data_IF_661572777841
#
_entry.id   IF_661572777841
#
_cell.length_a   1.000
_cell.length_b   1.000
_cell.length_c   1.000
_cell.angle_alpha   90.00
_cell.angle_beta   90.00
_cell.angle_gamma   90.00
#
_symmetry.space_group_name_H-M   'P 1'
#
loop_
_entity.id
_entity.type
_entity.pdbx_description
1 polymer ?
#
# COMPACT_ATOMS: atom_id res chain seq x y z
N UNK A 1 12.07 -2.13 1.14
CA UNK A 1 11.58 -1.21 1.94
C UNK A 1 9.92 -1.35 2.70
N UNK A 2 10.28 -1.47 4.42
CA UNK A 2 9.21 -1.91 4.75
C UNK A 2 8.86 -3.00 4.89
N UNK A 3 9.33 -3.66 5.46
CA UNK A 3 8.87 -5.28 5.53
C UNK A 3 9.11 -6.45 4.52
N UNK A 4 9.47 -7.09 5.07
CA UNK A 4 10.08 -8.56 4.77
C UNK A 4 9.48 -9.40 3.62
N UNK A 5 8.31 -9.32 3.78
CA UNK A 5 6.88 -10.27 3.56
C UNK A 5 6.83 -10.13 2.04
N UNK A 6 7.67 -10.49 0.88
CA UNK A 6 7.33 -10.19 -0.45
C UNK A 6 6.10 -11.42 -0.67
N UNK A 7 5.40 -10.76 -0.68
CA UNK A 7 3.94 -11.42 -1.05
C UNK A 7 3.96 -11.16 -2.63
N UNK A 8 4.04 -11.77 -3.53
CA UNK A 8 3.90 -11.89 -5.12
C UNK A 8 2.51 -11.18 -4.99
N UNK A 9 2.71 -9.96 -6.30
CA UNK A 9 1.25 -9.14 -6.13
C UNK A 9 0.19 -10.10 -6.81
N UNK A 10 0.49 -11.03 -7.74
CA UNK A 10 -0.72 -11.91 -7.63
C UNK A 10 -1.31 -13.01 -6.68
N UNK A 11 -0.96 -13.33 -5.73
CA UNK A 11 -0.79 -14.15 -4.89
C UNK A 11 -2.06 -13.82 -4.09
N UNK A 12 -3.80 -14.59 -3.73
CA UNK A 12 -4.46 -14.66 -3.35
C UNK A 12 -4.63 -14.72 -1.71
N UNK A 13 -3.40 -14.31 -1.14
CA UNK A 13 -3.46 -14.53 0.38
C UNK A 13 -3.54 -12.97 0.54
N UNK A 14 -4.20 -12.65 1.98
CA UNK A 14 -4.61 -11.44 2.09
C UNK A 14 -3.33 -11.04 2.78
N UNK A 15 -2.93 -9.89 2.39
CA UNK A 15 -1.65 -9.29 2.48
C UNK A 15 -1.50 -8.63 3.87
N UNK A 16 -1.73 -9.49 5.13
CA UNK A 16 -1.05 -9.33 6.43
C UNK A 16 0.44 -9.53 6.79
N UNK A 17 0.49 -8.38 7.20
CA UNK A 17 2.18 -8.07 7.40
C UNK A 17 2.86 -8.01 9.12
N UNK A 18 3.34 -9.63 9.15
CA UNK A 18 3.59 -10.16 10.49
C UNK A 18 4.37 -9.25 11.25
N UNK A 19 5.14 -8.08 11.05
CA UNK A 19 5.81 -6.70 11.22
C UNK A 19 4.64 -5.90 12.05
N UNK A 20 4.12 -5.69 11.72
CA UNK A 20 2.50 -5.13 11.84
C UNK A 20 1.68 -5.70 13.57
N UNK A 21 1.28 -6.47 12.97
CA UNK A 21 0.97 -7.65 13.92
C UNK A 21 1.74 -7.65 15.12
N UNK A 22 3.01 -7.69 15.07
CA UNK A 22 3.90 -7.63 16.10
C UNK A 22 4.00 -5.89 16.91
N UNK A 23 3.53 -5.18 16.02
CA UNK A 23 4.19 -3.94 16.66
C UNK A 23 2.99 -3.37 17.19
N UNK A 24 1.66 -3.96 16.77
CA UNK A 24 0.18 -4.24 17.51
C UNK A 24 -0.13 -4.88 18.61
N UNK A 25 0.84 -5.97 19.09
CA UNK A 25 1.05 -6.25 19.93
C UNK A 25 1.68 -5.87 21.45
N UNK A 26 2.55 -5.34 20.70
CA UNK A 26 3.44 -4.43 21.27
C UNK A 26 2.92 -2.86 21.69
N UNK A 27 1.89 -2.56 21.54
CA UNK A 27 0.86 -1.33 21.20
C UNK A 27 1.73 -0.07 20.90
N UNK A 28 2.08 -0.69 19.65
CA UNK A 28 2.47 0.57 18.92
C UNK A 28 1.59 0.81 17.31
N UNK A 29 1.54 1.93 17.21
CA UNK A 29 1.31 2.39 15.59
C UNK A 29 2.00 2.56 14.30
N UNK A 30 1.47 1.62 13.67
CA UNK A 30 2.30 1.73 12.40
C UNK A 30 1.99 2.68 11.45
N UNK A 31 2.85 3.87 10.94
CA UNK A 31 2.66 4.52 9.45
C UNK A 31 3.80 4.17 8.55
N UNK A 32 3.16 4.83 7.38
CA UNK A 32 4.13 4.19 6.01
C UNK A 32 4.27 5.66 4.95
N UNK A 33 6.00 5.86 4.56
CA UNK A 33 5.75 7.03 4.11
C UNK A 33 6.25 6.20 2.32
N UNK A 34 6.31 7.00 1.11
CA UNK A 34 4.88 7.79 0.52
C UNK A 34 4.40 7.39 -0.37
N UNK A 35 2.74 6.98 -0.16
CA UNK A 35 2.43 6.88 -1.42
C UNK A 35 2.24 7.50 -2.96
N UNK A 36 2.53 7.44 -3.68
CA UNK A 36 3.20 7.88 -4.75
C UNK A 36 2.17 7.31 -6.26
N UNK A 37 1.68 7.74 -7.35
CA UNK A 37 0.68 7.11 -8.18
C UNK A 37 1.62 7.30 -9.47
N UNK A 38 2.58 7.28 -9.51
CA UNK A 38 3.67 7.75 -10.86
C UNK A 38 4.73 6.62 -11.15
N UNK A 39 4.64 5.90 -11.95
CA UNK A 39 5.01 4.74 -12.75
C UNK A 39 6.62 4.64 -12.03
N UNK A 40 7.62 5.58 -11.60
CA UNK A 40 8.58 5.48 -11.19
C UNK A 40 8.61 4.99 -9.70
N UNK A 41 7.49 5.20 -8.80
CA UNK A 41 7.55 4.89 -7.25
C UNK A 41 6.82 3.38 -7.65
N UNK A 42 6.01 2.86 -8.55
CA UNK A 42 5.65 1.58 -8.43
C UNK A 42 6.06 0.70 -8.62
N UNK A 43 6.17 -0.44 -7.72
CA UNK A 43 6.74 -2.20 -8.41
C UNK A 43 6.26 -2.34 -9.97
N UNK A 44 7.62 -2.78 -10.65
CA UNK A 44 7.15 -3.19 -11.92
C UNK A 44 6.26 -3.40 -12.61
N UNK A 45 5.19 -4.20 -11.81
CA UNK A 45 4.54 -5.53 -12.36
C UNK A 45 2.69 -4.02 -12.30
N UNK A 46 2.85 -3.28 -11.43
CA UNK A 46 1.87 -1.70 -11.39
C UNK A 46 2.37 -1.20 -12.44
N UNK A 47 3.32 -0.58 -13.31
CA UNK A 47 3.83 0.30 -14.25
C UNK A 47 2.91 0.45 -15.47
N UNK A 48 2.31 1.69 -15.81
CA UNK A 48 1.75 1.23 -16.99
C UNK A 48 2.30 2.17 -18.24
N UNK A 49 1.95 1.67 -19.25
CA UNK A 49 2.90 2.97 -20.07
C UNK A 49 4.50 2.89 -20.14
N UNK A 50 4.82 4.10 -20.66
CA UNK A 50 6.30 4.41 -20.94
C UNK A 50 6.74 5.78 -20.67
N UNK A 51 5.80 6.33 -19.98
CA UNK A 51 6.42 7.78 -18.97
C UNK A 51 6.13 7.44 -17.66
N UNK A 52 7.41 7.90 -17.02
CA UNK A 52 7.58 7.79 -15.70
C UNK A 52 7.17 8.58 -14.89
N UNK A 53 6.54 9.26 -15.18
CA UNK A 53 5.81 10.35 -14.57
C UNK A 53 4.54 10.08 -14.65
N UNK A 54 3.80 9.37 -15.79
CA UNK A 54 2.39 9.42 -15.91
C UNK A 54 1.61 8.28 -14.37
N UNK A 55 0.61 7.97 -14.03
CA UNK A 55 0.11 7.27 -12.62
C UNK A 55 0.47 6.00 -13.93
N UNK A 56 0.61 4.63 -13.08
CA UNK A 56 0.22 3.53 -13.35
C UNK A 56 -0.69 3.47 -12.36
N UNK A 57 -0.75 1.83 -11.83
CA UNK A 57 -1.52 0.92 -11.34
C UNK A 57 -1.55 1.33 -9.53
N UNK A 58 -2.00 2.69 -9.43
CA UNK A 58 -1.92 3.12 -8.19
C UNK A 58 -2.74 2.28 -6.98
N UNK A 59 -3.97 2.32 -7.81
CA UNK A 59 -5.22 1.64 -6.87
C UNK A 59 -5.08 0.57 -6.09
N UNK A 60 -4.17 -0.48 -7.14
CA UNK A 60 -3.75 -1.92 -6.87
C UNK A 60 -2.53 -1.91 -5.96
N UNK A 61 -1.83 -0.63 -6.35
CA UNK A 61 -0.40 -0.84 -5.14
C UNK A 61 -1.39 -0.05 -3.49
N UNK A 62 -1.98 0.81 -3.56
CA UNK A 62 -2.27 1.86 -2.74
C UNK A 62 -3.40 0.65 -1.31
N UNK A 63 -4.63 0.07 -2.48
CA UNK A 63 -4.83 -0.93 -1.45
C UNK A 63 -4.26 -1.82 -0.91
N UNK A 64 -3.22 -2.52 -1.57
CA UNK A 64 -2.47 -3.72 -0.80
C UNK A 64 -1.48 -3.09 0.06
N UNK A 65 -0.83 -2.29 0.26
CA UNK A 65 -0.69 -1.31 1.21
C UNK A 65 -1.29 -1.16 2.25
N UNK A 66 -2.43 -0.65 2.29
CA UNK A 66 -3.36 -0.30 3.26
C UNK A 66 -3.93 -1.85 4.11
N UNK A 67 -4.21 -2.81 2.80
CA UNK A 67 -4.95 -4.57 3.40
C UNK A 67 -3.54 -4.40 4.88
N UNK A 68 -2.16 -4.53 4.39
CA UNK A 68 -1.13 -4.68 5.43
C UNK A 68 -2.10 -4.67 6.74
N UNK A 69 -2.84 -3.61 7.37
CA UNK A 69 -2.81 -3.53 8.78
C UNK A 69 -2.62 -2.06 9.12
N UNK A 70 -1.62 -1.09 8.42
CA UNK A 70 -1.15 0.11 8.83
C UNK A 70 -2.24 0.82 9.35
N UNK A 71 -2.06 1.13 10.60
CA UNK A 71 -3.02 2.89 10.94
C UNK A 71 -3.03 4.07 10.40
N UNK A 72 -2.18 4.18 9.69
CA UNK A 72 -1.96 5.51 8.45
C UNK A 72 -0.83 5.25 7.61
N UNK A 73 -0.98 6.21 6.35
CA UNK A 73 0.06 6.31 5.25
C UNK A 73 0.30 7.99 5.00
N UNK A 74 1.34 8.56 4.57
CA UNK A 74 1.36 9.42 3.97
C UNK A 74 0.88 9.53 2.51
N UNK A 75 0.52 10.19 1.72
CA UNK A 75 0.17 10.42 0.14
C UNK A 75 0.43 11.91 -0.11
N UNK A 76 1.31 11.84 -1.04
CA UNK A 76 1.25 13.11 -2.49
C UNK A 76 0.08 13.54 -2.90
N UNK A 77 -1.02 11.87 -3.19
CA UNK A 77 -2.36 12.30 -3.43
C UNK A 77 -2.82 11.85 -2.29
N UNK A 78 -3.50 13.21 -1.77
CA UNK A 78 -4.54 12.15 -0.15
C UNK A 78 -6.02 11.83 -1.07
N UNK A 79 -6.39 12.82 -1.99
CA UNK A 79 -7.66 12.36 -1.99
C UNK A 79 -7.63 10.56 -2.61
N UNK A 80 -6.39 10.34 -3.52
CA UNK A 80 -6.44 8.95 -4.09
C UNK A 80 -6.06 8.11 -2.75
N UNK A 81 -5.42 8.25 -1.83
CA UNK A 81 -5.17 7.67 -0.44
C UNK A 81 -6.85 7.49 -0.05
N UNK A 82 -7.54 8.32 0.37
CA UNK A 82 -8.52 8.39 0.71
C UNK A 82 -9.57 7.50 0.19
N UNK A 83 -9.77 7.53 -1.72
CA UNK A 83 -10.33 7.05 -2.48
C UNK A 83 -9.90 4.99 -2.23
N UNK A 84 -8.76 4.71 -1.81
CA UNK A 84 -8.22 3.70 -2.03
C UNK A 84 -8.93 2.91 -0.32
N UNK A 85 -8.76 4.19 0.38
CA UNK A 85 -9.34 3.11 1.92
C UNK A 85 -10.40 3.01 1.72
N UNK A 86 -11.60 3.59 0.66
CA UNK A 86 -12.85 3.91 1.06
C UNK A 86 -13.21 1.97 0.55
N UNK A 87 -12.10 1.50 -0.72
CA UNK A 87 -12.54 0.83 -1.54
C UNK A 87 -12.19 -0.38 -0.84
N UNK A 88 -10.93 -0.65 0.26
CA UNK A 88 -10.64 -1.79 1.35
C UNK A 88 -12.14 -2.34 1.76
N UNK A 89 -12.76 -0.86 2.31
CA UNK A 89 -14.06 -1.22 3.54
C UNK A 89 -13.36 -0.74 4.60
N UNK A 90 -14.27 -0.52 5.56
CA UNK A 90 -14.22 -0.31 7.00
C UNK A 90 -13.81 -2.06 8.11
N UNK A 91 -12.74 -1.60 8.76
CA UNK A 91 -12.65 -2.83 9.69
C UNK A 91 -13.69 -3.90 10.23
N UNK A 92 -13.29 -5.28 10.08
CA UNK A 92 -14.66 -6.24 10.31
C UNK A 92 -14.27 -5.58 11.81
#
# INVERSE_FOLDING_TARGET
MAGVDSVALDDPTPVRSAIVDRAHAAGLAVYTWTLRPENRFLPSPLRRGGDVAAFGDWERWFTSVIRTGLDGVFADHTDLAVLARSAVGGPA
#
